data_IF_940414072321
#
_entry.id   IF_940414072321
#
_cell.length_a   1.000
_cell.length_b   1.000
_cell.length_c   1.000
_cell.angle_alpha   90.00
_cell.angle_beta   90.00
_cell.angle_gamma   90.00
#
_symmetry.space_group_name_H-M   'P 1'
#
loop_
_entity.id
_entity.type
_entity.pdbx_description
1 polymer ?
#
# COMPACT_ATOMS: atom_id res chain seq x y z
N UNK A 1 -6.35 25.64 27.37
CA UNK A 1 -5.83 24.69 27.03
C UNK A 1 -5.04 23.33 27.11
N UNK A 2 -5.35 22.66 27.57
CA UNK A 2 -4.96 20.81 27.50
C UNK A 2 -4.73 20.33 26.13
N UNK A 3 -3.28 20.90 25.77
CA UNK A 3 -2.48 20.14 24.69
C UNK A 3 -2.62 19.55 23.77
N UNK A 4 -2.47 20.02 22.13
CA UNK A 4 -2.41 18.45 21.54
C UNK A 4 -0.76 17.99 21.61
N UNK A 5 0.05 18.65 22.71
CA UNK A 5 1.26 18.00 22.51
C UNK A 5 1.76 16.95 23.80
N UNK A 6 1.06 16.80 24.71
CA UNK A 6 0.33 15.90 25.64
C UNK A 6 0.18 14.28 24.99
N UNK A 7 -1.03 14.72 24.74
CA UNK A 7 -1.77 13.51 23.81
C UNK A 7 -0.93 12.61 22.56
N UNK A 8 0.14 13.47 21.99
CA UNK A 8 0.67 12.85 21.25
C UNK A 8 1.90 12.06 21.73
N UNK A 9 2.53 12.48 22.56
CA UNK A 9 3.58 12.01 23.49
C UNK A 9 3.01 10.52 23.96
N UNK A 10 1.96 10.55 24.64
CA UNK A 10 1.16 9.21 24.98
C UNK A 10 0.65 8.21 24.39
N UNK A 11 0.57 8.79 22.78
CA UNK A 11 0.71 7.65 21.70
C UNK A 11 1.94 7.53 21.04
N UNK A 12 2.73 8.09 21.20
CA UNK A 12 4.13 7.75 20.76
C UNK A 12 4.55 6.39 21.45
N UNK A 13 4.42 6.31 22.46
CA UNK A 13 4.64 5.32 23.73
C UNK A 13 3.87 4.14 23.41
N UNK A 14 3.00 4.30 22.82
CA UNK A 14 1.87 3.12 22.85
C UNK A 14 2.57 2.57 21.36
N UNK A 15 2.54 3.31 20.09
CA UNK A 15 3.06 2.76 19.20
C UNK A 15 4.63 1.75 19.48
N UNK A 16 5.39 2.57 20.05
CA UNK A 16 6.64 1.88 20.63
C UNK A 16 6.76 0.15 21.05
N UNK A 17 5.24 0.35 22.38
CA UNK A 17 5.09 -0.58 22.57
C UNK A 17 4.61 -1.51 21.42
N UNK A 18 3.84 -1.57 20.71
CA UNK A 18 3.61 -2.09 20.12
C UNK A 18 4.79 -2.96 18.64
N UNK A 19 5.37 -1.73 18.16
CA UNK A 19 6.38 -2.30 17.78
C UNK A 19 7.88 -3.30 18.38
N UNK A 20 7.50 -2.95 20.06
CA UNK A 20 8.14 -3.74 21.01
C UNK A 20 7.37 -5.44 21.01
N UNK A 21 6.44 -5.41 20.97
CA UNK A 21 5.42 -6.49 21.32
C UNK A 21 6.10 -7.49 19.67
N UNK A 22 5.63 -7.04 18.25
CA UNK A 22 5.98 -7.34 17.24
C UNK A 22 7.47 -7.77 16.61
N UNK A 23 8.59 -7.46 17.57
CA UNK A 23 10.19 -7.90 17.79
C UNK A 23 10.02 -9.21 18.28
N UNK A 24 9.64 -8.95 19.60
CA UNK A 24 9.83 -10.47 20.80
C UNK A 24 8.73 -11.22 20.44
N UNK A 25 7.51 -10.93 19.54
CA UNK A 25 6.67 -12.24 19.21
C UNK A 25 6.69 -12.68 18.03
N UNK A 26 7.10 -14.27 18.09
CA UNK A 26 6.58 -14.64 16.32
C UNK A 26 5.38 -14.61 15.83
N UNK A 27 4.44 -13.59 16.09
CA UNK A 27 2.71 -14.06 15.57
C UNK A 27 2.44 -12.55 15.85
N UNK A 28 1.15 -12.49 15.85
CA UNK A 28 0.18 -11.44 15.28
C UNK A 28 -0.06 -11.21 16.87
N UNK A 29 0.60 -9.54 16.59
CA UNK A 29 0.34 -8.68 18.30
C UNK A 29 -1.19 -8.49 18.71
N UNK A 30 -1.42 -9.18 19.87
CA UNK A 30 -3.28 -9.22 20.83
C UNK A 30 -2.78 -8.02 21.31
N UNK A 31 -4.11 -7.16 21.29
CA UNK A 31 -4.48 -5.96 22.49
C UNK A 31 -3.86 -6.36 23.64
N UNK A 32 -4.19 -7.66 24.43
CA UNK A 32 -3.46 -7.74 25.41
C UNK A 32 -2.17 -7.53 25.44
N UNK A 33 -1.40 -8.20 24.70
CA UNK A 33 0.25 -7.90 25.07
C UNK A 33 0.59 -6.84 24.62
N UNK A 34 0.07 -5.66 23.72
CA UNK A 34 0.53 -4.06 23.99
C UNK A 34 -0.01 -3.57 25.31
N UNK A 35 -0.87 -4.05 25.94
CA UNK A 35 -1.30 -3.52 27.11
C UNK A 35 -0.53 -3.85 28.23
N UNK A 36 0.14 -5.36 28.14
CA UNK A 36 1.26 -5.75 29.38
C UNK A 36 2.69 -4.84 29.02
N UNK A 37 2.73 -4.74 27.29
CA UNK A 37 3.86 -3.96 27.36
C UNK A 37 4.20 -2.67 27.69
N UNK A 38 3.26 -1.76 27.62
CA UNK A 38 2.65 -0.68 27.31
C UNK A 38 2.76 -0.45 29.14
N UNK A 39 2.21 -1.31 30.21
CA UNK A 39 2.46 -0.86 31.41
C UNK A 39 3.98 -1.50 31.82
N UNK A 40 4.61 -2.40 31.39
CA UNK A 40 6.04 -2.93 31.94
C UNK A 40 7.00 -2.27 31.05
N UNK A 41 6.80 -1.20 30.05
CA UNK A 41 8.12 -0.90 29.02
C UNK A 41 8.08 0.66 29.23
N UNK A 42 6.39 1.04 29.19
CA UNK A 42 6.66 2.36 29.29
C UNK A 42 6.15 3.13 30.42
N UNK A 43 4.94 2.34 31.11
CA UNK A 43 4.77 2.60 32.26
C UNK A 43 3.44 3.55 32.46
N UNK A 44 2.71 3.36 31.18
CA UNK A 44 1.68 3.87 31.01
C UNK A 44 0.22 2.67 31.02
N UNK A 45 -0.35 3.19 31.09
CA UNK A 45 -1.95 2.45 31.49
C UNK A 45 -2.79 2.17 30.23
N UNK A 46 -2.72 1.15 29.14
CA UNK A 46 -3.74 1.64 28.15
C UNK A 46 -4.85 0.75 28.48
N UNK A 47 -5.88 1.29 27.84
CA UNK A 47 -6.97 0.59 27.78
C UNK A 47 -7.31 -0.19 26.20
N UNK A 48 -8.03 -1.03 25.92
CA UNK A 48 -8.05 -2.09 25.23
C UNK A 48 -7.88 -1.78 23.87
N UNK A 49 -9.26 -0.59 23.76
CA UNK A 49 -9.79 0.12 22.63
C UNK A 49 -8.26 1.22 22.73
N UNK A 50 -7.20 2.08 23.44
CA UNK A 50 -6.30 2.44 22.71
C UNK A 50 -4.98 1.28 22.03
N UNK A 51 -4.92 -0.14 22.65
CA UNK A 51 -4.23 -1.11 22.52
C UNK A 51 -4.52 -1.53 21.17
N UNK A 52 -6.01 -2.00 20.70
CA UNK A 52 -6.86 -2.57 19.74
C UNK A 52 -5.95 -1.23 18.30
N UNK A 53 -6.34 0.25 18.40
CA UNK A 53 -6.30 0.89 17.55
C UNK A 53 -4.75 1.34 16.69
N UNK A 54 -3.68 1.13 18.55
CA UNK A 54 -2.41 0.86 17.80
C UNK A 54 -1.90 -0.16 16.99
N UNK A 55 -2.33 -1.23 17.15
CA UNK A 55 -2.26 -2.28 16.28
C UNK A 55 -2.26 -2.34 15.39
N UNK A 56 -3.88 -1.70 14.93
CA UNK A 56 -4.26 -1.46 13.43
C UNK A 56 -3.74 0.06 12.88
N UNK A 57 -3.05 0.59 13.64
CA UNK A 57 -2.14 2.33 13.12
C UNK A 57 -1.09 0.94 12.43
N UNK A 58 -0.21 0.43 13.45
CA UNK A 58 0.80 -0.13 13.18
C UNK A 58 0.63 -0.91 11.96
N UNK A 59 -0.75 -1.99 11.80
CA UNK A 59 -0.80 -3.20 10.47
C UNK A 59 -0.78 -2.19 9.24
N UNK A 60 -1.46 -0.86 9.56
CA UNK A 60 -1.52 0.02 8.52
C UNK A 60 -0.42 0.75 7.51
N UNK A 61 0.52 0.94 8.77
CA UNK A 61 1.91 1.38 8.57
C UNK A 61 2.71 0.46 7.81
N UNK A 62 3.00 -0.71 8.44
CA UNK A 62 3.59 -1.74 7.61
C UNK A 62 2.85 -2.02 6.36
N UNK A 63 1.83 -2.22 6.42
CA UNK A 63 1.01 -2.39 4.73
C UNK A 63 1.18 -1.52 4.04
N UNK A 64 1.29 -0.26 4.88
CA UNK A 64 1.59 1.24 3.36
C UNK A 64 3.28 0.74 3.31
N UNK A 65 4.07 0.53 3.64
CA UNK A 65 5.87 0.38 3.75
C UNK A 65 5.71 -0.69 2.58
N UNK A 66 4.97 -1.98 2.25
CA UNK A 66 4.80 -2.46 1.72
C UNK A 66 4.17 -2.38 0.57
N UNK A 67 3.41 -2.11 0.43
CA UNK A 67 2.79 -1.36 -0.88
C UNK A 67 3.45 -0.52 -1.14
N UNK A 68 4.21 0.59 -0.84
CA UNK A 68 5.16 1.63 -1.74
C UNK A 68 6.46 0.23 -2.08
N UNK A 69 7.70 -0.86 -1.89
CA UNK A 69 7.98 -1.04 -1.51
C UNK A 69 7.36 -1.88 -3.21
N UNK A 70 6.45 -2.09 -3.01
CA UNK A 70 5.88 -3.27 -4.15
C UNK A 70 5.61 -2.08 -5.55
N UNK A 71 5.30 -0.79 -5.36
CA UNK A 71 5.12 -0.03 -5.94
C UNK A 71 6.47 0.82 -6.88
N UNK A 72 7.40 0.48 -6.14
CA UNK A 72 8.86 0.61 -6.49
C UNK A 72 9.54 -0.05 -7.71
N UNK A 73 8.92 -1.38 -7.47
CA UNK A 73 8.97 -2.41 -8.69
C UNK A 73 8.50 -2.72 -10.01
N UNK A 74 7.69 -1.58 -9.61
CA UNK A 74 6.30 -1.08 -11.41
C UNK A 74 7.39 -1.26 -12.53
N UNK A 75 8.75 -0.17 -12.32
CA UNK A 75 9.30 0.06 -13.56
C UNK A 75 10.02 -1.55 -14.09
N UNK A 76 10.81 -2.25 -13.22
CA UNK A 76 11.42 -3.06 -13.20
C UNK A 76 10.66 -4.40 -13.75
N UNK A 77 9.16 -4.37 -13.20
CA UNK A 77 8.28 -5.32 -13.75
C UNK A 77 7.83 -4.87 -15.30
N UNK A 78 7.39 -4.44 -15.37
CA UNK A 78 7.52 -3.34 -16.71
C UNK A 78 8.46 -3.51 -18.19
N UNK A 79 9.83 -3.60 -17.50
CA UNK A 79 10.82 -3.73 -18.54
C UNK A 79 11.00 -5.67 -18.81
N UNK A 80 10.51 -6.23 -17.82
CA UNK A 80 10.29 -7.89 -17.67
C UNK A 80 8.96 -8.25 -18.80
N UNK A 81 8.36 -7.13 -18.33
CA UNK A 81 6.82 -7.87 -19.01
C UNK A 81 7.08 -7.39 -20.70
N UNK A 82 7.92 -6.16 -20.84
CA UNK A 82 8.50 -5.72 -22.21
C UNK A 82 9.26 -7.01 -23.16
N UNK A 83 9.88 -7.46 -22.26
CA UNK A 83 11.18 -8.33 -22.79
C UNK A 83 10.50 -10.04 -23.03
N UNK A 84 9.05 -10.41 -22.38
CA UNK A 84 8.59 -11.31 -22.17
C UNK A 84 7.81 -11.53 -23.34
N UNK A 85 7.17 -10.27 -23.63
CA UNK A 85 6.25 -10.16 -24.61
C UNK A 85 6.18 -9.16 -25.43
N UNK A 86 6.76 -10.02 -26.50
CA UNK A 86 7.34 -9.41 -28.12
C UNK A 86 6.20 -8.72 -28.69
N UNK A 87 6.12 -7.46 -28.85
CA UNK A 87 5.53 -6.05 -29.68
C UNK A 87 4.48 -5.40 -28.31
N UNK A 88 4.69 -5.93 -27.47
CA UNK A 88 3.78 -4.86 -26.29
C UNK A 88 4.26 -3.38 -26.31
N UNK A 89 3.67 -2.66 -26.48
CA UNK A 89 3.23 -1.11 -26.20
C UNK A 89 3.19 -1.16 -24.65
N UNK A 90 4.17 -0.56 -23.90
CA UNK A 90 4.15 0.22 -22.77
C UNK A 90 4.71 1.42 -22.72
N UNK A 91 3.78 2.25 -21.68
CA UNK A 91 4.06 3.81 -21.65
C UNK A 91 3.61 4.05 -19.98
N UNK A 92 5.47 4.68 -19.30
CA UNK A 92 4.84 5.19 -18.02
C UNK A 92 5.34 6.72 -18.04
N UNK A 93 4.43 7.40 -17.48
CA UNK A 93 4.49 8.82 -17.05
C UNK A 93 4.68 9.01 -15.47
N UNK A 94 5.81 9.55 -15.54
CA UNK A 94 6.20 10.35 -14.12
C UNK A 94 6.43 11.50 -13.99
N UNK A 95 5.40 12.35 -12.47
CA UNK A 95 5.90 12.99 -12.39
C UNK A 95 7.06 14.35 -12.06
N UNK A 96 7.00 15.37 -11.43
CA UNK A 96 7.83 16.12 -11.28
C UNK A 96 9.20 15.48 -10.09
N UNK A 97 8.18 14.64 -9.14
CA UNK A 97 8.98 13.84 -8.16
C UNK A 97 9.00 12.48 -8.76
N UNK A 98 9.35 12.33 -9.65
CA UNK A 98 9.50 10.72 -10.22
C UNK A 98 8.43 9.96 -9.59
N UNK A 99 7.28 10.04 -9.22
CA UNK A 99 6.26 9.64 -9.02
C UNK A 99 5.22 8.64 -10.07
N UNK A 100 5.02 8.00 -10.23
CA UNK A 100 3.95 7.12 -11.38
C UNK A 100 3.00 7.80 -11.28
N UNK A 101 2.20 8.66 -12.71
CA UNK A 101 0.89 9.59 -12.97
C UNK A 101 -0.07 8.48 -13.52
N UNK A 102 0.96 8.33 -14.87
CA UNK A 102 0.42 7.09 -15.30
C UNK A 102 0.46 5.64 -15.85
N UNK A 103 -0.01 4.76 -16.57
CA UNK A 103 0.68 3.70 -16.79
C UNK A 103 -0.41 3.41 -18.35
N UNK A 104 0.22 3.04 -19.18
CA UNK A 104 -0.56 2.45 -20.32
C UNK A 104 0.38 1.13 -20.75
N UNK A 105 -0.62 -0.13 -20.65
CA UNK A 105 0.17 -1.47 -21.26
C UNK A 105 -1.19 -1.94 -22.29
N UNK A 106 -0.35 -2.24 -23.44
CA UNK A 106 -0.98 -2.94 -24.05
C UNK A 106 0.11 -4.37 -24.85
N UNK A 107 -0.43 -5.46 -24.02
CA UNK A 107 0.36 -6.30 -24.54
C UNK A 107 0.21 -6.67 -26.01
N UNK A 108 1.72 -7.46 -27.01
CA UNK A 108 1.67 -7.40 -28.52
C UNK A 108 0.73 -8.76 -28.94
N UNK A 109 -0.07 -9.87 -27.98
CA UNK A 109 -1.01 -10.23 -28.86
C UNK A 109 -2.49 -9.94 -28.84
N UNK A 110 -2.63 -8.95 -27.82
CA UNK A 110 -3.95 -7.78 -27.70
C UNK A 110 -3.76 -7.42 -28.95
N UNK A 111 -2.61 -6.76 -29.27
CA UNK A 111 -2.50 -5.44 -30.86
C UNK A 111 -2.75 -6.41 -31.99
N UNK A 112 -2.14 -7.48 -31.73
CA UNK A 112 -2.39 -8.75 -32.95
C UNK A 112 -3.52 -8.70 -33.73
N UNK A 113 -4.55 -9.56 -32.41
CA UNK A 113 -5.95 -9.36 -32.42
C UNK A 113 -7.07 -8.31 -32.63
N UNK A 114 -6.62 -7.50 -32.30
CA UNK A 114 -7.06 -5.88 -32.49
C UNK A 114 -7.11 -5.48 -33.71
N UNK A 115 -5.82 -5.96 -34.83
CA UNK A 115 -5.85 -5.44 -36.08
C UNK A 115 -7.22 -6.18 -36.93
N UNK A 116 -7.94 -7.56 -36.76
CA UNK A 116 -8.92 -8.01 -36.93
C UNK A 116 -10.21 -8.18 -36.40
N UNK A 117 -10.49 -6.83 -36.00
CA UNK A 117 -11.92 -6.61 -35.02
C UNK A 117 -11.92 -5.65 -35.35
N UNK A 118 -13.54 -4.92 -35.65
CA UNK A 118 -14.12 -3.77 -36.21
C UNK A 118 -13.40 -2.72 -34.67
N UNK A 119 -13.14 -1.63 -35.19
CA UNK A 119 -12.60 -0.71 -34.05
C UNK A 119 -13.74 -0.13 -33.05
N UNK A 120 -14.61 -1.07 -32.38
CA UNK A 120 -15.33 -0.83 -31.24
C UNK A 120 -14.43 -0.65 -30.05
N UNK A 121 -14.05 0.43 -29.27
CA UNK A 121 -13.15 0.04 -28.02
C UNK A 121 -14.04 0.44 -26.46
N UNK A 122 -14.88 -0.54 -26.15
CA UNK A 122 -15.46 -0.32 -24.55
C UNK A 122 -14.68 -0.13 -23.52
N UNK A 123 -14.73 0.96 -22.55
CA UNK A 123 -13.82 1.54 -21.87
C UNK A 123 -14.38 1.47 -20.41
N UNK A 124 -14.16 0.24 -19.50
CA UNK A 124 -15.06 0.28 -18.12
C UNK A 124 -13.72 0.68 -17.54
N UNK A 125 -13.93 1.55 -16.05
CA UNK A 125 -13.44 1.99 -15.16
C UNK A 125 -13.41 1.92 -13.79
N UNK A 126 -12.68 0.99 -13.75
CA UNK A 126 -12.63 0.58 -12.09
C UNK A 126 -12.00 1.50 -10.95
N UNK A 127 -12.40 1.80 -9.84
CA UNK A 127 -12.06 2.37 -8.64
C UNK A 127 -10.81 1.97 -7.78
N UNK A 128 -9.61 1.64 -7.25
CA UNK A 128 -8.73 0.86 -7.09
C UNK A 128 -8.52 1.19 -5.72
N UNK A 129 -9.20 0.03 -4.59
CA UNK A 129 -9.36 0.40 -3.43
C UNK A 129 -7.81 1.02 -2.22
N UNK A 130 -6.71 0.65 -3.14
CA UNK A 130 -5.81 0.82 -2.42
C UNK A 130 -5.31 2.24 -1.79
N UNK A 131 -4.32 2.51 -1.12
CA UNK A 131 -4.16 4.11 -0.39
C UNK A 131 -3.59 4.58 -1.26
N UNK A 132 -2.81 4.17 -2.36
CA UNK A 132 -2.17 4.90 -3.52
C UNK A 132 -3.61 5.35 -5.15
N UNK A 133 -4.68 5.37 -4.24
CA UNK A 133 -6.08 5.61 -4.64
C UNK A 133 -5.55 5.72 -6.72
N UNK A 134 -6.63 5.10 -7.54
CA UNK A 134 -6.22 5.77 -8.85
C UNK A 134 -7.59 4.64 -9.79
N UNK A 135 -7.98 4.99 -10.63
CA UNK A 135 -8.45 4.58 -11.46
C UNK A 135 -7.47 3.72 -12.53
N UNK A 136 -8.51 2.58 -12.68
CA UNK A 136 -8.00 1.53 -13.65
C UNK A 136 -8.75 1.63 -14.67
N UNK A 137 -8.61 1.82 -16.24
CA UNK A 137 -9.09 1.98 -17.58
C UNK A 137 -8.79 0.54 -17.64
N UNK A 138 -9.75 0.10 -18.11
CA UNK A 138 -9.76 -1.29 -19.08
C UNK A 138 -10.60 -1.45 -20.44
N UNK A 139 -9.56 -1.41 -21.96
CA UNK A 139 -10.19 -1.16 -23.14
C UNK A 139 -10.43 -2.56 -23.31
N UNK A 140 -11.54 -2.95 -23.88
CA UNK A 140 -11.88 -4.17 -24.43
C UNK A 140 -12.75 -4.29 -25.73
N UNK A 141 -12.41 -4.98 -26.58
CA UNK A 141 -13.31 -5.22 -28.01
C UNK A 141 -14.13 -6.13 -28.12
#
# INVERSE_FOLDING_TARGET
>A
MKGRAPKKRVRDKFEESVDHVIEVKDGTPVSKDVIKAAANVQGVRASYNQAFRAIGRAVTKTQREKQQASFGLIMSYLHHFQLRNEDSTVRAESDADQRLRRLGICPGFMKHSLRHVRPVLSLDGAHLKSQWKGTLYTASV
#
